data_IF_960691291415
#
_entry.id   IF_960691291415
#
_cell.length_a   1.000
_cell.length_b   1.000
_cell.length_c   1.000
_cell.angle_alpha   90.00
_cell.angle_beta   90.00
_cell.angle_gamma   90.00
#
_symmetry.space_group_name_H-M   'P 1'
#
loop_
_entity.id
_entity.type
_entity.pdbx_description
1 polymer ?
#
# COMPACT_ATOMS: atom_id res chain seq x y z
N UNK A 1 2.78 -16.69 -1.14
CA UNK A 1 3.97 -16.42 -1.93
C UNK A 1 3.68 -15.11 -0.86
N UNK A 2 4.86 -14.22 -0.41
CA UNK A 2 5.37 -13.21 0.12
C UNK A 2 5.47 -11.97 -0.58
N UNK A 3 5.14 -10.82 -0.62
CA UNK A 3 5.34 -9.50 -1.36
C UNK A 3 5.67 -8.54 -0.67
N UNK A 4 6.59 -7.77 -0.90
CA UNK A 4 6.49 -6.49 -0.06
C UNK A 4 6.17 -4.75 -1.41
N UNK A 5 4.91 -4.24 -0.78
CA UNK A 5 5.04 -3.10 -1.62
C UNK A 5 5.44 -2.07 -1.14
N UNK A 6 5.98 -0.94 -1.78
CA UNK A 6 6.85 -0.15 -1.29
C UNK A 6 6.08 1.15 -2.68
N UNK A 7 5.26 1.87 -2.16
CA UNK A 7 4.59 2.44 -2.93
C UNK A 7 4.85 4.49 -2.19
N UNK A 8 5.24 5.24 -3.28
CA UNK A 8 5.46 6.31 -3.17
C UNK A 8 4.34 7.74 -3.23
N UNK A 9 3.97 8.52 -2.96
CA UNK A 9 3.10 9.44 -3.19
C UNK A 9 3.67 10.54 -4.00
N UNK A 10 2.93 11.44 -4.57
CA UNK A 10 3.60 12.16 -5.48
C UNK A 10 3.92 13.53 -4.54
N UNK A 11 4.94 14.41 -4.91
CA UNK A 11 5.71 15.40 -4.22
C UNK A 11 4.74 16.53 -4.70
N UNK A 12 3.90 16.81 -5.47
CA UNK A 12 3.51 18.13 -5.14
C UNK A 12 2.76 18.87 -4.28
N UNK A 13 2.08 19.78 -4.46
CA UNK A 13 1.57 20.40 -3.09
C UNK A 13 -0.39 19.74 -2.87
N UNK A 14 -0.32 19.72 -3.56
CA UNK A 14 -1.97 18.41 -3.33
C UNK A 14 -2.33 17.30 -2.87
N UNK A 15 -0.31 16.67 -3.02
CA UNK A 15 -0.42 15.22 -2.86
C UNK A 15 -0.75 14.55 -1.66
N UNK A 16 -0.48 15.36 -0.46
CA UNK A 16 -1.62 15.11 1.08
C UNK A 16 -2.90 15.16 0.88
N UNK A 17 -3.48 16.21 0.83
CA UNK A 17 -4.88 15.84 0.52
C UNK A 17 -5.43 14.96 -0.34
N UNK A 18 -4.97 14.69 -1.68
CA UNK A 18 -5.33 13.20 -2.36
C UNK A 18 -4.88 11.49 -1.43
N UNK A 19 -4.08 11.84 -0.91
CA UNK A 19 -4.14 10.94 -0.03
C UNK A 19 -5.00 10.63 1.12
N UNK A 20 -5.12 11.73 1.80
CA UNK A 20 -6.41 11.69 3.09
C UNK A 20 -7.80 11.58 2.62
N UNK A 21 -7.78 12.07 1.34
CA UNK A 21 -9.36 11.79 0.55
C UNK A 21 -9.24 10.29 0.22
N UNK A 22 -8.70 9.88 -0.06
CA UNK A 22 -8.72 8.41 0.13
C UNK A 22 -8.36 7.77 1.14
N UNK A 23 -8.05 8.07 2.25
CA UNK A 23 -7.25 7.28 3.00
C UNK A 23 -8.36 6.21 3.90
N UNK A 24 -9.74 6.58 4.07
CA UNK A 24 -10.53 5.71 4.91
C UNK A 24 -11.02 4.51 3.88
N UNK A 25 -10.84 4.85 2.57
CA UNK A 25 -12.15 3.47 1.65
C UNK A 25 -10.46 2.88 1.76
N UNK A 26 -9.16 3.38 1.98
CA UNK A 26 -7.71 2.41 1.10
C UNK A 26 -7.71 1.72 2.85
N UNK A 27 -8.18 2.43 3.70
CA UNK A 27 -7.91 1.43 5.24
C UNK A 27 -9.20 0.64 5.35
N UNK A 28 -10.49 0.72 4.99
CA UNK A 28 -11.53 -0.43 4.63
C UNK A 28 -10.96 -1.33 4.03
N UNK A 29 -10.28 -1.27 2.89
CA UNK A 29 -10.30 -2.19 2.02
C UNK A 29 -8.79 -3.20 2.59
N UNK A 30 -7.82 -2.31 3.77
CA UNK A 30 -7.10 -3.07 4.10
C UNK A 30 -7.24 -3.83 5.10
N UNK A 31 -8.48 -3.39 5.95
CA UNK A 31 -8.88 -4.51 7.12
C UNK A 31 -9.50 -5.71 6.83
N UNK A 32 -10.41 -5.40 5.44
CA UNK A 32 -10.33 -6.86 4.53
C UNK A 32 -9.58 -7.31 4.24
N UNK A 33 -8.70 -6.98 3.52
CA UNK A 33 -7.58 -7.72 3.27
C UNK A 33 -6.40 -8.29 3.91
N UNK A 34 -6.58 -8.15 5.74
CA UNK A 34 -6.06 -8.53 6.63
C UNK A 34 -7.13 -9.20 6.91
N UNK A 35 -8.20 -9.24 7.28
CA UNK A 35 -9.32 -10.55 7.59
C UNK A 35 -9.31 -11.62 7.00
N UNK A 36 -9.22 -11.63 5.59
CA UNK A 36 -8.79 -12.93 4.47
C UNK A 36 -7.51 -12.86 4.63
N UNK A 37 -6.23 -12.62 5.34
CA UNK A 37 -5.27 -13.33 5.32
C UNK A 37 -4.11 -12.84 4.06
N UNK A 38 -4.66 -11.79 3.18
CA UNK A 38 -3.36 -11.05 2.25
C UNK A 38 -3.47 -10.04 2.47
N UNK A 39 -3.55 -9.53 3.49
CA UNK A 39 -2.50 -8.04 4.26
C UNK A 39 -1.34 -8.73 5.59
N UNK A 40 -0.17 -8.91 5.60
CA UNK A 40 0.26 -9.03 7.06
C UNK A 40 0.22 -7.63 7.83
N UNK A 41 1.42 -6.82 7.33
CA UNK A 41 1.22 -5.85 8.09
C UNK A 41 1.32 -4.81 7.38
N UNK A 42 1.02 -3.41 7.66
CA UNK A 42 1.21 -2.10 6.65
C UNK A 42 1.14 -0.85 7.19
N UNK A 43 1.62 0.25 7.02
CA UNK A 43 1.86 1.19 7.41
C UNK A 43 2.03 2.31 6.28
N UNK A 44 2.51 3.51 6.86
CA UNK A 44 2.63 4.89 6.32
C UNK A 44 4.13 4.87 6.31
N UNK A 45 4.94 5.50 5.22
CA UNK A 45 6.31 5.86 4.97
C UNK A 45 5.77 7.46 5.28
N UNK A 46 7.06 7.43 6.51
CA UNK A 46 6.43 9.14 6.98
C UNK A 46 8.21 10.08 6.73
N UNK A 47 8.40 11.59 6.53
CA UNK A 47 8.72 12.28 6.57
C UNK A 47 9.80 12.71 7.05
N UNK A 48 10.61 13.24 7.72
CA UNK A 48 11.51 13.83 9.08
C UNK A 48 10.50 14.53 9.49
N UNK A 49 9.50 15.19 9.05
CA UNK A 49 8.69 15.95 9.90
C UNK A 49 7.41 15.07 10.27
N UNK A 50 7.35 14.11 10.06
CA UNK A 50 6.14 13.19 10.45
C UNK A 50 4.67 13.20 9.36
N UNK A 51 5.06 13.70 8.17
CA UNK A 51 3.83 13.76 7.03
C UNK A 51 3.49 12.48 6.49
N UNK A 52 2.84 12.06 6.03
CA UNK A 52 2.81 10.56 4.82
C UNK A 52 3.15 11.18 4.05
N UNK A 53 4.06 10.29 3.53
CA UNK A 53 4.63 10.60 1.77
C UNK A 53 4.42 8.82 0.73
N UNK A 54 4.00 8.28 1.36
CA UNK A 54 4.01 6.91 1.15
C UNK A 54 3.39 5.79 1.82
N UNK A 55 3.54 4.31 1.44
CA UNK A 55 3.18 3.50 1.96
C UNK A 55 3.83 2.07 1.99
N UNK A 56 3.93 1.43 2.42
CA UNK A 56 4.65 0.00 2.62
C UNK A 56 3.83 -1.05 3.23
N UNK A 57 3.64 -2.46 2.69
CA UNK A 57 2.70 -3.55 2.64
C UNK A 57 3.21 -4.81 2.63
N UNK A 58 2.85 -5.67 3.57
CA UNK A 58 3.71 -7.12 3.50
C UNK A 58 2.00 -7.74 3.26
N UNK A 59 2.14 -8.16 1.93
CA UNK A 59 1.06 -9.38 1.38
C UNK A 59 1.46 -10.64 1.52
N UNK A 60 0.43 -11.22 1.35
CA UNK A 60 0.29 -12.74 1.08
C UNK A 60 -0.17 -12.90 -0.08
N UNK A 61 -0.12 -13.43 -0.96
CA UNK A 61 -1.02 -13.99 -2.55
C UNK A 61 -0.36 -15.24 -3.16
N UNK A 62 -1.09 -15.89 -3.88
CA UNK A 62 -0.79 -17.44 -4.93
C UNK A 62 0.17 -16.64 -5.89
N UNK A 63 0.19 -15.90 -6.52
CA UNK A 63 0.50 -15.19 -7.84
C UNK A 63 1.34 -13.91 -7.81
N UNK A 64 1.71 -13.63 -8.52
CA UNK A 64 2.52 -12.15 -8.96
C UNK A 64 1.20 -11.43 -9.72
N UNK A 65 0.47 -11.50 -10.23
CA UNK A 65 -0.53 -11.54 -10.93
C UNK A 65 -2.24 -10.73 -9.90
N UNK A 66 -2.31 -11.52 -8.80
CA UNK A 66 -2.81 -11.56 -7.86
C UNK A 66 -2.59 -9.95 -6.79
N UNK A 67 -1.14 -9.68 -7.40
CA UNK A 67 -0.56 -8.62 -6.20
C UNK A 67 -0.79 -7.38 -7.09
N UNK A 68 -0.69 -7.43 -8.61
CA UNK A 68 -1.41 -6.46 -9.30
C UNK A 68 -2.90 -6.25 -9.37
N UNK A 69 -3.48 -7.13 -9.23
CA UNK A 69 -5.18 -6.96 -9.20
C UNK A 69 -5.08 -6.24 -7.98
N UNK A 70 -5.01 -6.90 -6.55
CA UNK A 70 -5.32 -5.83 -5.89
C UNK A 70 -4.47 -4.16 -6.00
N UNK A 71 -3.56 -3.92 -6.12
CA UNK A 71 -2.90 -2.34 -6.82
C UNK A 71 -3.75 -1.66 -7.36
N UNK A 72 -4.10 -2.32 -8.29
CA UNK A 72 -4.50 -1.52 -9.41
C UNK A 72 -6.00 -1.32 -8.97
N UNK A 73 -7.04 -2.37 -8.20
CA UNK A 73 -8.11 -1.71 -7.40
C UNK A 73 -7.98 -0.97 -5.82
N UNK A 74 -7.32 -0.61 -5.62
CA UNK A 74 -6.63 0.15 -4.12
C UNK A 74 -7.51 1.48 -4.53
N UNK A 75 -8.05 2.19 -3.55
CA UNK A 75 -8.50 3.53 -3.56
C UNK A 75 -7.31 5.00 -3.42
N UNK A 76 -5.93 3.86 -3.27
CA UNK A 76 -4.63 4.66 -3.90
C UNK A 76 -4.14 4.93 -4.76
N UNK A 77 -4.32 4.35 -5.83
CA UNK A 77 -4.11 4.17 -6.51
C UNK A 77 -5.16 5.04 -7.66
N UNK A 78 -6.49 4.47 -7.71
CA UNK A 78 -7.85 5.48 -8.18
C UNK A 78 -7.56 6.86 -8.02
N UNK A 79 -7.18 7.10 -6.66
CA UNK A 79 -7.19 8.56 -6.37
C UNK A 79 -6.12 9.01 -6.44
N UNK A 80 -5.07 8.59 -7.38
CA UNK A 80 -3.70 8.72 -7.68
C UNK A 80 -3.07 9.46 -6.80
N UNK A 81 -3.34 8.83 -5.38
CA UNK A 81 -2.17 8.95 -4.00
C UNK A 81 -0.43 8.40 -4.62
N UNK A 82 -0.51 7.14 -4.79
CA UNK A 82 0.77 6.32 -5.44
C UNK A 82 1.03 6.70 -6.70
N UNK A 83 2.17 7.43 -6.85
CA UNK A 83 2.71 7.84 -8.28
C UNK A 83 3.92 6.82 -8.33
N UNK A 84 4.66 6.43 -7.66
CA UNK A 84 5.82 5.37 -7.88
C UNK A 84 5.30 4.32 -6.79
N UNK A 85 5.09 2.72 -7.76
CA UNK A 85 4.96 1.37 -6.85
C UNK A 85 6.60 0.37 -7.25
N UNK A 86 6.58 0.09 -6.34
CA UNK A 86 7.27 -1.15 -6.43
C UNK A 86 7.33 -2.61 -5.35
N UNK A 87 7.37 -3.81 -6.02
CA UNK A 87 6.92 -5.02 -5.49
C UNK A 87 7.82 -6.05 -5.56
N UNK A 88 8.05 -6.31 -4.44
CA UNK A 88 8.99 -7.27 -4.37
C UNK A 88 8.78 -8.61 -3.95
N UNK A 89 9.58 -9.80 -4.06
CA UNK A 89 8.92 -10.92 -3.75
C UNK A 89 9.94 -11.23 -2.84
N UNK A 90 9.48 -11.57 -1.43
CA UNK A 90 10.24 -11.69 0.04
C UNK A 90 9.73 -13.21 0.34
N UNK A 91 10.71 -13.44 1.35
CA UNK A 91 10.41 -14.37 2.55
C UNK A 91 10.09 -13.68 3.81
N UNK A 92 9.18 -13.75 4.34
CA UNK A 92 8.87 -12.99 5.98
C UNK A 92 10.14 -14.19 6.75
N UNK A 93 10.54 -13.73 8.02
CA UNK A 93 11.12 -14.47 9.07
C UNK A 93 10.21 -14.75 9.91
N UNK A 94 10.41 -16.21 10.13
CA UNK A 94 9.43 -16.73 11.36
C UNK A 94 10.11 -16.83 12.44
N UNK A 95 9.88 -16.58 13.49
CA UNK A 95 10.85 -16.52 14.82
C UNK A 95 9.65 -18.02 15.75
#
# INVERSE_FOLDING_TARGET
MEFLIIAHDGTDEGALDRRMNARSEHLEKARKMKEQGHLIEGGAILDEEGKMIGSTLYMQFDSREDVQKYIDEDPYVKGKVWEKIEVKPIRLVKF
#
